data_IF_195921170853
#
_entry.id   IF_195921170853
#
_cell.length_a   1.000
_cell.length_b   1.000
_cell.length_c   1.000
_cell.angle_alpha   90.00
_cell.angle_beta   90.00
_cell.angle_gamma   90.00
#
_symmetry.space_group_name_H-M   'P 1'
#
loop_
_entity.id
_entity.type
_entity.pdbx_description
1 polymer ?
#
# COMPACT_ATOMS: atom_id res chain seq x y z
N UNK A 1 5.86 -7.96 -1.07
CA UNK A 1 4.93 -7.43 -0.10
C UNK A 1 4.03 -7.95 0.46
N UNK A 2 3.40 -7.74 1.53
CA UNK A 2 2.13 -8.84 2.13
C UNK A 2 0.62 -8.34 2.34
N UNK A 3 -0.28 -8.87 1.77
CA UNK A 3 -1.31 -8.13 1.60
C UNK A 3 -2.12 -9.00 2.84
N UNK A 4 -3.12 -8.59 4.05
CA UNK A 4 -3.55 -9.21 4.54
C UNK A 4 -4.76 -8.68 5.06
N UNK A 5 -5.99 -9.42 5.99
CA UNK A 5 -6.73 -9.05 6.28
C UNK A 5 -6.38 -8.19 8.25
N UNK A 6 -7.32 -7.55 8.41
CA UNK A 6 -6.69 -7.63 9.86
C UNK A 6 -7.78 -8.85 10.95
N UNK A 7 -6.77 -9.48 11.97
CA UNK A 7 -7.56 -10.84 12.56
C UNK A 7 -7.12 -9.99 13.87
N UNK A 8 -8.10 -10.95 14.83
CA UNK A 8 -8.19 -11.18 15.84
C UNK A 8 -7.38 -12.34 16.44
N UNK A 9 -6.56 -12.39 17.59
CA UNK A 9 -6.25 -13.31 18.15
C UNK A 9 -6.49 -13.79 20.07
N UNK A 10 -6.99 -14.61 19.97
CA UNK A 10 -6.69 -14.89 21.55
C UNK A 10 -9.23 -14.61 22.26
N UNK A 11 -9.05 -14.33 22.72
CA UNK A 11 -10.29 -14.56 24.02
C UNK A 11 -11.18 -13.09 22.92
N UNK A 12 -12.27 -13.80 22.08
CA UNK A 12 -12.81 -13.06 21.46
C UNK A 12 -14.55 -13.17 21.92
N UNK A 13 -14.85 -11.87 22.39
CA UNK A 13 -16.16 -11.74 22.83
C UNK A 13 -17.42 -12.21 22.13
N UNK A 14 -17.35 -12.27 20.89
CA UNK A 14 -18.20 -12.29 19.64
C UNK A 14 -19.00 -11.11 19.47
N UNK A 15 -19.34 -10.22 20.58
CA UNK A 15 -20.32 -8.94 20.45
C UNK A 15 -20.40 -8.71 19.28
N UNK A 16 -21.34 -8.12 18.46
CA UNK A 16 -21.96 -6.97 16.94
C UNK A 16 -21.00 -6.48 17.03
N UNK A 17 -20.55 -4.94 18.09
CA UNK A 17 -20.11 -4.27 18.13
C UNK A 17 -18.02 -4.21 18.06
N UNK A 18 -17.72 -5.50 18.40
CA UNK A 18 -16.62 -5.61 17.57
C UNK A 18 -16.26 -6.36 16.13
N UNK A 19 -17.24 -6.68 15.85
CA UNK A 19 -17.23 -6.81 14.77
C UNK A 19 -16.74 -5.67 13.65
N UNK A 20 -18.23 -4.60 13.95
CA UNK A 20 -17.88 -3.50 13.69
C UNK A 20 -16.62 -2.53 13.47
N UNK A 21 -16.44 -2.56 14.61
CA UNK A 21 -14.91 -1.94 14.87
C UNK A 21 -13.81 -2.61 13.98
N UNK A 22 -13.62 -4.19 14.07
CA UNK A 22 -12.88 -4.19 12.86
C UNK A 22 -12.83 -3.90 11.80
N UNK A 23 -14.36 -3.88 10.87
CA UNK A 23 -14.38 -3.83 9.66
C UNK A 23 -14.33 -2.29 9.34
N UNK A 24 -14.24 -1.16 10.30
CA UNK A 24 -13.85 0.14 10.35
C UNK A 24 -12.54 0.46 10.26
N UNK A 25 -12.04 -0.14 10.98
CA UNK A 25 -10.62 -0.51 11.15
C UNK A 25 -9.93 -0.62 10.19
N UNK A 26 -10.02 -2.21 9.47
CA UNK A 26 -10.26 -2.35 7.97
C UNK A 26 -10.11 -1.54 6.67
N UNK A 27 -11.26 -1.06 6.81
CA UNK A 27 -11.42 0.25 5.77
C UNK A 27 -10.51 1.27 6.00
N UNK A 28 -10.40 1.92 6.92
CA UNK A 28 -9.70 2.52 7.23
C UNK A 28 -8.16 2.56 6.68
N UNK A 29 -7.76 1.30 6.76
CA UNK A 29 -6.27 0.60 6.41
C UNK A 29 -6.52 0.33 5.01
N UNK A 30 -7.58 -0.18 4.07
CA UNK A 30 -7.75 0.09 2.74
C UNK A 30 -7.72 1.62 2.23
N UNK A 31 -8.36 2.15 2.93
CA UNK A 31 -8.60 3.47 2.52
C UNK A 31 -7.38 4.43 2.23
N UNK A 32 -6.49 4.25 3.44
CA UNK A 32 -5.21 4.83 3.41
C UNK A 32 -3.82 4.00 2.09
N UNK A 33 -4.12 2.90 1.67
CA UNK A 33 -3.25 2.20 0.97
C UNK A 33 -4.01 2.84 -0.30
N UNK A 34 -5.21 2.83 -0.62
CA UNK A 34 -5.54 3.61 -2.18
C UNK A 34 -5.33 5.04 -2.15
N UNK A 35 -5.44 5.79 -1.05
CA UNK A 35 -5.57 7.30 -1.22
C UNK A 35 -3.80 7.64 -1.74
N UNK A 36 -2.89 6.42 -1.29
CA UNK A 36 -1.41 6.85 -1.27
C UNK A 36 -0.70 6.01 -2.40
N UNK A 37 -1.47 5.09 -3.28
CA UNK A 37 -1.26 4.84 -4.30
C UNK A 37 -2.07 4.75 -5.45
N UNK A 38 -1.66 3.64 -6.33
CA UNK A 38 -2.17 3.49 -7.86
C UNK A 38 -3.52 2.82 -7.93
N UNK A 39 -3.32 1.75 -6.34
CA UNK A 39 -3.91 0.47 -6.59
C UNK A 39 -5.93 1.11 -6.68
N UNK A 40 -6.56 0.33 -7.25
CA UNK A 40 -8.14 0.34 -7.24
C UNK A 40 -8.52 -0.23 -5.23
N UNK A 41 -9.58 0.11 -4.89
CA UNK A 41 -10.01 -0.57 -3.92
C UNK A 41 -10.21 -1.72 -4.30
N UNK A 42 -10.97 -2.32 -5.02
CA UNK A 42 -11.89 -3.16 -5.85
C UNK A 42 -10.53 -4.40 -5.59
N UNK A 43 -9.49 -3.72 -6.47
CA UNK A 43 -8.43 -4.45 -6.63
C UNK A 43 -7.20 -4.79 -5.48
N UNK A 44 -7.22 -3.94 -4.48
CA UNK A 44 -6.90 -4.07 -2.59
C UNK A 44 -7.75 -5.10 -2.12
N UNK A 45 -8.52 -5.04 -2.15
CA UNK A 45 -9.67 -6.04 -1.50
C UNK A 45 -9.74 -7.08 -2.42
N UNK A 46 -9.14 -7.68 -3.08
CA UNK A 46 -9.94 -8.80 -4.04
C UNK A 46 -7.94 -9.59 -3.46
N UNK A 47 -6.81 -9.26 -3.64
CA UNK A 47 -5.60 -9.44 -3.14
C UNK A 47 -6.01 -9.93 -1.81
N UNK A 48 -6.31 -8.99 -1.00
CA UNK A 48 -6.38 -9.13 0.77
C UNK A 48 -7.42 -10.96 1.11
N UNK A 49 -8.41 -10.73 0.24
CA UNK A 49 -9.28 -11.96 0.70
C UNK A 49 -8.75 -13.61 -0.20
N UNK A 50 -7.78 -13.29 -1.33
CA UNK A 50 -7.44 -14.10 -2.33
C UNK A 50 -6.93 -15.49 -1.26
N UNK A 51 -7.33 -16.48 -1.71
CA UNK A 51 -7.30 -17.90 -0.78
C UNK A 51 -6.22 -18.40 -1.89
N UNK A 52 -4.87 -18.93 -1.35
CA UNK A 52 -4.44 -20.25 -1.90
C UNK A 52 -2.24 -19.48 -2.25
N UNK A 53 -2.38 -18.74 -1.91
CA UNK A 53 -0.82 -17.80 -2.08
C UNK A 53 -0.06 -18.09 -0.52
N UNK A 54 -0.92 -17.73 0.07
CA UNK A 54 -0.19 -18.09 1.19
C UNK A 54 -0.22 -19.43 1.84
N UNK A 55 0.08 -20.29 2.58
CA UNK A 55 0.15 -21.53 2.63
C UNK A 55 -0.82 -22.02 3.81
N UNK A 56 -2.36 -21.75 3.58
CA UNK A 56 -3.12 -22.19 4.72
C UNK A 56 -3.70 -21.08 4.83
N UNK A 57 -3.06 -19.81 4.29
CA UNK A 57 -4.05 -18.55 4.19
C UNK A 57 -4.77 -17.90 3.88
N UNK A 58 -5.60 -16.84 4.20
CA UNK A 58 -5.81 -15.62 3.50
C UNK A 58 -5.06 -14.55 2.98
N UNK A 59 -4.94 -14.12 2.28
CA UNK A 59 -4.00 -12.57 1.87
C UNK A 59 -2.95 -13.41 0.50
N UNK A 60 -2.33 -11.92 -0.11
CA UNK A 60 -1.71 -12.44 -1.09
C UNK A 60 0.03 -12.04 -0.90
N UNK A 61 0.85 -12.45 -1.24
CA UNK A 61 2.22 -12.40 -1.12
C UNK A 61 2.82 -11.60 -2.91
N UNK A 62 3.01 -10.65 -3.01
CA UNK A 62 3.47 -9.86 -3.91
C UNK A 62 5.00 -9.52 -4.19
N UNK A 63 5.53 -10.27 -5.38
CA UNK A 63 6.83 -10.30 -5.73
C UNK A 63 7.18 -8.54 -6.30
N UNK A 64 7.71 -8.06 -6.10
CA UNK A 64 7.81 -6.44 -6.42
C UNK A 64 7.46 -6.06 -8.44
N UNK A 65 7.84 -7.01 -9.06
CA UNK A 65 6.78 -6.30 -10.31
C UNK A 65 5.71 -6.76 -10.52
N UNK A 66 5.35 -7.79 -9.51
CA UNK A 66 3.66 -7.69 -9.38
C UNK A 66 3.08 -6.46 -8.52
N UNK A 67 3.67 -6.12 -7.58
CA UNK A 67 3.09 -4.92 -6.77
C UNK A 67 3.12 -3.47 -7.75
N UNK A 68 4.35 -3.57 -8.43
CA UNK A 68 4.10 -1.99 -9.70
C UNK A 68 3.00 -2.40 -10.49
N UNK A 69 3.01 -3.95 -11.08
CA UNK A 69 1.56 -3.88 -12.05
C UNK A 69 0.09 -3.55 -11.43
N UNK A 70 -0.11 -3.74 -10.30
CA UNK A 70 -1.30 -3.61 -9.34
C UNK A 70 -1.33 -2.13 -8.90
N UNK A 71 -0.15 -1.22 -9.15
CA UNK A 71 -0.60 0.02 -8.85
C UNK A 71 0.14 0.59 -7.02
N UNK A 72 0.58 -1.08 -6.55
CA UNK A 72 0.65 -0.49 -5.17
C UNK A 72 2.03 0.29 -5.20
N UNK A 73 3.25 0.49 -5.86
CA UNK A 73 4.21 0.95 -6.00
C UNK A 73 5.23 1.56 -7.23
N UNK A 74 5.34 2.26 -7.43
CA UNK A 74 5.66 2.95 -9.01
C UNK A 74 6.85 2.46 -9.65
N UNK A 75 7.74 1.60 -8.80
CA UNK A 75 8.82 0.79 -9.81
C UNK A 75 9.60 -0.31 -8.26
N UNK A 76 10.48 -0.74 -9.48
CA UNK A 76 11.40 -1.60 -8.72
C UNK A 76 12.84 -1.67 -9.03
N UNK A 77 14.03 -0.60 -8.40
CA UNK A 77 15.29 -0.98 -9.12
C UNK A 77 16.19 -1.32 -7.72
N UNK A 78 17.84 -1.35 -7.72
CA UNK A 78 18.48 -1.18 -7.28
C UNK A 78 18.78 0.37 -6.70
N UNK A 79 19.67 -0.04 -5.32
CA UNK A 79 20.24 1.11 -4.35
C UNK A 79 20.50 2.55 -6.01
N UNK A 80 21.71 2.40 -6.67
CA UNK A 80 21.70 3.51 -7.52
C UNK A 80 20.89 4.00 -8.27
N UNK A 81 19.61 3.40 -8.83
CA UNK A 81 18.12 3.97 -9.16
C UNK A 81 17.95 5.05 -8.13
N UNK A 82 17.34 4.40 -6.72
CA UNK A 82 16.89 5.03 -5.34
C UNK A 82 18.12 6.21 -5.59
N UNK A 83 19.36 6.55 -5.46
CA UNK A 83 20.25 7.67 -5.37
C UNK A 83 20.30 8.40 -6.27
N UNK A 84 20.07 8.56 -7.86
CA UNK A 84 19.80 9.03 -8.73
C UNK A 84 17.98 9.78 -8.73
N UNK A 85 17.62 9.01 -8.28
CA UNK A 85 16.02 9.69 -8.03
C UNK A 85 15.82 10.42 -7.27
N UNK A 86 16.72 10.29 -6.17
CA UNK A 86 16.47 11.26 -4.83
C UNK A 86 17.43 12.85 -5.46
N UNK A 87 18.77 12.48 -6.22
CA UNK A 87 19.64 14.00 -6.88
C UNK A 87 18.36 14.44 -7.46
N UNK A 88 17.61 13.44 -8.68
CA UNK A 88 17.02 14.22 -9.62
C UNK A 88 15.49 15.32 -9.06
N UNK A 89 15.22 14.63 -7.58
CA UNK A 89 14.19 15.62 -6.85
C UNK A 89 14.46 16.82 -6.38
N UNK A 90 15.83 16.30 -6.03
CA UNK A 90 16.50 17.82 -5.00
C UNK A 90 16.78 18.95 -6.12
N UNK A 91 17.18 18.85 -7.28
CA UNK A 91 17.41 19.62 -8.32
C UNK A 91 16.04 20.22 -8.56
N UNK A 92 14.59 19.18 -9.16
CA UNK A 92 13.57 19.81 -9.62
C UNK A 92 13.08 20.74 -8.14
N UNK A 93 13.27 20.68 -7.26
CA UNK A 93 12.50 21.32 -5.68
C UNK A 93 13.67 22.42 -6.40
N UNK A 94 14.83 22.42 -6.60
CA UNK A 94 15.89 23.66 -6.30
C UNK A 94 15.33 24.82 -7.62
N UNK A 95 14.76 24.30 -8.50
CA UNK A 95 14.19 24.96 -9.73
C UNK A 95 13.05 25.47 -9.35
N UNK A 96 11.74 25.07 -8.79
CA UNK A 96 10.90 25.20 -8.60
C UNK A 96 11.37 26.84 -7.52
N UNK A 97 11.97 26.71 -6.70
CA UNK A 97 12.33 27.34 -5.57
C UNK A 97 12.97 28.60 -6.46
N UNK A 98 13.72 28.48 -7.86
CA UNK A 98 13.91 29.90 -8.21
C UNK A 98 13.38 30.57 -9.27
N UNK A 99 12.17 29.82 -9.55
CA UNK A 99 11.24 30.49 -10.53
C UNK A 99 10.24 31.29 -10.09
N UNK A 100 9.89 31.35 -8.49
CA UNK A 100 9.26 31.94 -8.12
C UNK A 100 9.54 33.54 -7.37
N UNK A 101 11.09 33.37 -7.43
CA UNK A 101 11.76 35.23 -6.95
C UNK A 101 11.79 36.05 -8.60
N UNK A 102 11.07 35.71 -9.87
CA UNK A 102 11.35 36.69 -10.88
C UNK A 102 9.81 36.65 -11.54
N UNK A 103 9.07 37.46 -10.28
CA UNK A 103 8.19 38.37 -10.82
C UNK A 103 7.74 39.68 -9.58
#
# INVERSE_FOLDING_TARGET
MTIHPIRLTGLVLGVPQMYEYLDKMQDRVVKFVVDHSNISQEKFRELMFKTGELARDIGTVLVGRDAVKVGLINEVGGLSEAVEKVKELIDLRKRKSNGEGGR
#
